data_IF_226346413005
#
_entry.id   IF_226346413005
#
_cell.length_a   1.000
_cell.length_b   1.000
_cell.length_c   1.000
_cell.angle_alpha   90.00
_cell.angle_beta   90.00
_cell.angle_gamma   90.00
#
_symmetry.space_group_name_H-M   'P 1'
#
loop_
_entity.id
_entity.type
_entity.pdbx_description
1 polymer ?
#
# COMPACT_ATOMS: atom_id res chain seq x y z
N UNK A 1 -20.91 -18.30 6.00
CA UNK A 1 -19.51 -17.81 6.16
C UNK A 1 -19.75 -15.84 5.93
N UNK A 2 -20.37 -15.71 4.45
CA UNK A 2 -20.55 -13.97 4.11
C UNK A 2 -21.49 -13.37 5.42
N UNK A 3 -22.29 -13.48 5.93
CA UNK A 3 -23.29 -12.78 6.95
C UNK A 3 -22.15 -12.06 8.19
N UNK A 4 -20.72 -13.04 8.67
CA UNK A 4 -20.29 -12.61 9.42
C UNK A 4 -19.28 -11.29 9.16
N UNK A 5 -18.55 -11.81 7.86
CA UNK A 5 -17.60 -10.68 7.42
C UNK A 5 -18.19 -9.72 6.84
N UNK A 6 -19.24 -9.61 6.21
CA UNK A 6 -20.52 -8.17 5.82
C UNK A 6 -20.52 -7.04 7.49
N UNK A 7 -21.34 -8.40 8.07
CA UNK A 7 -21.38 -7.76 9.98
C UNK A 7 -19.99 -6.75 10.58
N UNK A 8 -18.97 -7.59 10.01
CA UNK A 8 -17.89 -6.76 10.89
C UNK A 8 -16.91 -5.88 10.17
N UNK A 9 -17.11 -5.81 8.97
CA UNK A 9 -17.11 -4.23 7.96
C UNK A 9 -17.90 -3.31 8.43
N UNK A 10 -19.28 -3.24 8.42
CA UNK A 10 -20.16 -3.18 9.08
C UNK A 10 -19.79 -1.97 10.31
N UNK A 11 -19.59 -2.67 11.31
CA UNK A 11 -19.21 -2.57 12.53
C UNK A 11 -17.62 -1.59 12.72
N UNK A 12 -16.71 -2.09 12.00
CA UNK A 12 -15.37 -1.35 11.57
C UNK A 12 -15.67 0.12 11.37
N UNK A 13 -16.86 0.29 9.82
CA UNK A 13 -16.94 1.47 9.50
C UNK A 13 -18.06 2.65 10.57
N UNK A 14 -18.40 2.06 11.17
CA UNK A 14 -19.59 2.16 12.14
C UNK A 14 -18.72 3.06 13.35
N UNK A 15 -18.28 1.99 13.92
CA UNK A 15 -17.51 2.49 15.09
C UNK A 15 -16.27 2.77 15.56
N UNK A 16 -15.14 2.14 14.39
CA UNK A 16 -13.71 2.70 14.35
C UNK A 16 -13.48 3.92 12.94
N UNK A 17 -13.83 3.48 11.34
CA UNK A 17 -13.23 4.75 10.85
C UNK A 17 -14.25 5.89 10.71
N UNK A 18 -15.77 5.73 10.92
CA UNK A 18 -16.24 6.85 10.65
C UNK A 18 -16.25 7.74 11.87
N UNK A 19 -16.26 7.45 13.43
CA UNK A 19 -15.64 8.46 14.65
C UNK A 19 -13.91 8.75 14.10
N UNK A 20 -13.54 8.53 13.58
CA UNK A 20 -12.09 9.20 13.40
C UNK A 20 -12.09 10.29 12.28
N UNK A 21 -12.53 9.52 11.36
CA UNK A 21 -12.15 10.16 9.38
C UNK A 21 -13.30 11.04 9.32
N UNK A 22 -14.81 10.87 9.61
CA UNK A 22 -15.70 11.34 9.71
C UNK A 22 -16.10 11.25 8.06
N UNK A 23 -15.37 10.92 7.11
CA UNK A 23 -15.69 10.95 5.81
C UNK A 23 -15.38 9.19 5.22
N UNK A 24 -15.19 8.81 3.77
CA UNK A 24 -15.25 7.71 3.35
C UNK A 24 -13.89 8.02 2.76
N UNK A 25 -13.49 9.20 2.29
CA UNK A 25 -12.52 9.47 1.16
C UNK A 25 -11.17 8.74 0.68
N UNK A 26 -10.90 7.91 -0.15
CA UNK A 26 -9.82 7.58 -0.50
C UNK A 26 -9.80 5.97 0.44
N UNK A 27 -10.96 5.08 0.89
CA UNK A 27 -11.48 3.89 1.36
C UNK A 27 -12.15 3.55 0.58
N UNK A 28 -11.89 2.10 -0.37
CA UNK A 28 -12.12 1.22 -1.12
C UNK A 28 -12.43 0.13 -0.06
N UNK A 29 -14.11 -0.60 -0.38
CA UNK A 29 -13.68 -1.59 0.56
C UNK A 29 -13.81 -3.23 -0.76
N UNK A 30 -13.97 -4.29 -0.31
CA UNK A 30 -13.69 -5.61 -0.94
C UNK A 30 -12.20 -5.61 -1.92
N UNK A 31 -11.30 -4.97 -1.80
CA UNK A 31 -10.23 -4.38 -2.34
C UNK A 31 -9.38 -5.73 -2.84
N UNK A 32 -9.16 -6.09 -4.55
CA UNK A 32 -8.80 -6.86 -4.83
C UNK A 32 -7.13 -6.27 -5.52
N UNK A 33 -5.98 -7.30 -5.37
CA UNK A 33 -4.42 -7.54 -4.96
C UNK A 33 -4.30 -8.44 -6.00
N UNK A 34 -3.82 -8.72 -7.00
CA UNK A 34 -4.01 -9.95 -7.86
C UNK A 34 -2.43 -10.65 -7.61
N UNK A 35 -2.16 -11.22 -7.29
CA UNK A 35 -0.76 -11.71 -7.34
C UNK A 35 -0.10 -12.14 -9.43
N UNK A 36 1.29 -12.55 -8.78
CA UNK A 36 2.06 -13.09 -10.59
C UNK A 36 1.51 -14.53 -10.96
N UNK A 37 0.76 -15.37 -9.93
CA UNK A 37 0.32 -16.93 -10.48
C UNK A 37 -1.70 -15.75 -11.22
N UNK A 38 -1.99 -15.08 -11.44
CA UNK A 38 -3.30 -14.79 -11.41
C UNK A 38 -4.24 -15.49 -9.75
N UNK A 39 -3.71 -15.22 -9.19
CA UNK A 39 -4.42 -15.58 -7.65
C UNK A 39 -4.82 -14.30 -7.18
N UNK A 40 -6.20 -13.57 -6.58
CA UNK A 40 -6.80 -12.57 -6.12
C UNK A 40 -6.93 -13.19 -4.59
N UNK A 41 -6.17 -11.92 -4.07
CA UNK A 41 -6.28 -11.67 -2.64
C UNK A 41 -7.45 -10.29 -2.29
N UNK A 42 -7.91 -10.47 -1.58
CA UNK A 42 -9.15 -9.41 -0.81
C UNK A 42 -9.11 -8.79 0.38
N UNK A 43 -8.78 -7.92 0.71
CA UNK A 43 -8.52 -6.94 1.89
C UNK A 43 -10.31 -6.58 1.99
N UNK A 44 -10.65 -6.33 3.38
CA UNK A 44 -11.93 -5.73 3.67
C UNK A 44 -12.05 -3.83 2.88
N UNK A 45 -11.11 -3.58 3.31
CA UNK A 45 -10.62 -2.45 2.57
C UNK A 45 -9.65 -2.58 2.26
N UNK A 46 -9.53 -0.89 1.41
CA UNK A 46 -7.86 -0.41 0.93
C UNK A 46 -8.38 1.66 1.57
N UNK A 47 -6.92 1.59 1.96
CA UNK A 47 -6.99 3.22 1.86
C UNK A 47 -5.96 3.76 1.27
N UNK A 48 -6.09 4.02 0.13
CA UNK A 48 -4.96 4.97 -0.92
C UNK A 48 -5.22 6.18 -1.14
N UNK A 49 -4.64 7.26 0.07
CA UNK A 49 -4.24 8.30 -0.42
C UNK A 49 -3.36 8.70 -1.02
N UNK A 50 -3.44 8.83 -2.17
CA UNK A 50 -1.94 9.09 -3.32
C UNK A 50 -1.17 7.86 -3.31
N UNK A 51 -0.09 8.15 -2.34
CA UNK A 51 1.00 7.50 -2.62
C UNK A 51 1.02 5.78 -1.53
N UNK A 52 -0.08 6.17 -0.76
CA UNK A 52 0.35 5.47 0.41
C UNK A 52 -0.91 4.22 0.26
N UNK A 53 -0.26 2.80 0.65
CA UNK A 53 -1.27 1.94 0.01
C UNK A 53 -1.49 1.07 1.37
N UNK A 54 -2.43 1.35 2.19
CA UNK A 54 -3.03 0.46 3.37
C UNK A 54 -3.83 -0.56 3.10
N UNK A 55 -3.94 -1.47 3.87
CA UNK A 55 -4.93 -2.49 3.49
C UNK A 55 -5.19 -3.08 5.25
N UNK A 56 -6.52 -3.17 5.25
CA UNK A 56 -7.13 -3.04 6.50
C UNK A 56 -8.16 -4.33 6.36
N UNK A 57 -7.51 -5.27 7.91
CA UNK A 57 -8.77 -6.05 7.94
C UNK A 57 -9.05 -6.59 9.44
N UNK A 58 -10.66 -7.05 9.24
CA UNK A 58 -11.34 -7.12 10.46
C UNK A 58 -10.98 -8.99 10.53
N UNK A 59 -10.13 -9.55 11.36
CA UNK A 59 -10.19 -10.94 11.75
C UNK A 59 -11.00 -11.28 12.57
N UNK A 60 -11.80 -12.04 12.44
CA UNK A 60 -12.74 -12.87 13.64
C UNK A 60 -12.24 -13.94 14.45
N UNK A 61 -11.77 -15.05 15.22
CA UNK A 61 -11.16 -15.55 15.75
C UNK A 61 -11.13 -17.12 15.48
N UNK A 62 -12.98 -17.51 14.73
CA UNK A 62 -13.18 -19.03 14.63
C UNK A 62 -12.41 -18.79 13.32
N UNK A 63 -12.88 -17.93 12.33
CA UNK A 63 -12.25 -18.49 10.97
C UNK A 63 -10.71 -17.89 10.57
N UNK A 64 -9.83 -17.53 11.42
CA UNK A 64 -8.87 -16.91 11.54
C UNK A 64 -7.73 -17.61 12.48
N UNK A 65 -8.56 -18.58 12.79
CA UNK A 65 -7.81 -19.18 14.17
C UNK A 65 -8.46 -20.29 14.34
N UNK A 66 -9.42 -20.61 14.86
CA UNK A 66 -10.09 -21.81 15.31
C UNK A 66 -10.33 -23.09 14.06
N UNK A 67 -10.39 -22.30 12.83
CA UNK A 67 -10.68 -23.24 11.64
C UNK A 67 -9.45 -22.73 10.85
N UNK A 68 -8.45 -22.75 11.12
CA UNK A 68 -7.22 -22.95 10.44
C UNK A 68 -6.58 -23.69 10.28
N UNK A 69 -5.78 -24.40 9.01
CA UNK A 69 -5.16 -25.78 8.86
C UNK A 69 -3.98 -25.07 8.11
N UNK A 70 -3.06 -26.52 8.43
CA UNK A 70 -1.24 -25.82 7.67
C UNK A 70 -0.89 -24.87 6.79
N UNK A 71 -2.17 -25.33 5.47
CA UNK A 71 -1.54 -24.91 4.33
C UNK A 71 -2.55 -23.74 4.17
N UNK A 72 -3.91 -23.34 4.76
CA UNK A 72 -4.13 -21.90 4.82
C UNK A 72 -3.35 -21.03 5.64
N UNK A 73 -2.37 -21.56 6.81
CA UNK A 73 -1.74 -20.62 7.28
C UNK A 73 -0.24 -20.18 6.87
N UNK A 74 0.16 -21.62 6.12
CA UNK A 74 1.52 -21.30 5.15
C UNK A 74 0.81 -20.12 3.93
N UNK A 75 -0.28 -20.41 3.21
CA UNK A 75 -1.17 -19.68 2.58
C UNK A 75 -1.43 -17.90 3.16
N UNK A 76 -1.47 -17.35 4.09
CA UNK A 76 -1.61 -16.44 5.01
C UNK A 76 -0.57 -15.48 5.00
N UNK A 77 0.75 -16.40 5.24
CA UNK A 77 1.73 -16.13 5.31
C UNK A 77 2.81 -15.67 4.08
N UNK A 78 2.03 -16.47 3.01
CA UNK A 78 2.82 -15.95 1.83
C UNK A 78 1.68 -14.82 0.84
N UNK A 79 1.08 -14.97 1.66
CA UNK A 79 -0.10 -13.24 0.90
C UNK A 79 0.55 -12.07 1.43
N UNK A 80 0.73 -12.09 3.31
CA UNK A 80 1.61 -11.36 3.61
C UNK A 80 2.58 -10.79 3.21
N UNK A 81 3.68 -11.91 2.88
CA UNK A 81 5.18 -11.43 2.62
C UNK A 81 4.57 -10.56 0.93
N UNK A 82 3.51 -11.61 0.03
CA UNK A 82 3.38 -10.85 -1.31
C UNK A 82 2.59 -9.47 -0.83
N UNK A 83 1.99 -9.28 -0.41
CA UNK A 83 1.58 -7.45 0.02
C UNK A 83 1.99 -6.41 0.54
N UNK A 84 3.27 -7.17 1.33
CA UNK A 84 4.46 -6.14 1.93
C UNK A 84 5.07 -6.25 0.71
N UNK A 85 5.91 -6.92 -0.46
CA UNK A 85 6.67 -6.38 -1.31
C UNK A 85 6.05 -5.72 -2.41
N UNK A 86 4.67 -6.19 -2.64
CA UNK A 86 3.73 -4.88 -3.68
C UNK A 86 3.98 -3.87 -2.80
N UNK A 87 4.29 -3.27 -1.73
CA UNK A 87 4.07 -1.93 -0.83
C UNK A 87 3.10 -2.07 -0.10
N UNK A 88 2.17 -2.48 -0.10
CA UNK A 88 1.17 -2.67 0.99
C UNK A 88 1.16 -2.60 2.60
N UNK A 89 0.51 -2.17 3.30
CA UNK A 89 0.78 -2.16 4.71
C UNK A 89 -0.45 -2.64 4.95
N UNK A 90 -0.22 -3.76 5.40
CA UNK A 90 -1.31 -4.70 6.12
C UNK A 90 -1.73 -5.13 7.60
N UNK A 91 -2.89 -3.80 7.77
CA UNK A 91 -3.32 -3.59 9.18
C UNK A 91 -4.91 -4.45 9.48
N UNK A 92 -4.49 -5.20 10.69
CA UNK A 92 -5.64 -6.26 11.20
C UNK A 92 -6.07 -5.84 12.70
N UNK A 93 -7.22 -5.82 12.94
CA UNK A 93 -7.80 -5.28 13.67
C UNK A 93 -8.52 -7.04 14.19
N UNK A 94 -8.91 -7.13 15.72
CA UNK A 94 -9.78 -8.34 15.97
C UNK A 94 -11.34 -8.34 15.76
N UNK A 95 -12.03 -8.88 15.63
CA UNK A 95 -13.54 -8.33 15.35
C UNK A 95 -13.93 -8.13 16.63
N UNK A 96 -13.53 -9.00 18.01
CA UNK A 96 -13.64 -8.14 18.98
C UNK A 96 -13.26 -7.10 19.84
N UNK A 97 -12.48 -6.49 19.37
CA UNK A 97 -11.48 -4.99 19.61
C UNK A 97 -12.67 -4.32 19.01
N UNK A 98 -13.57 -4.52 17.55
CA UNK A 98 -14.04 -3.42 16.74
C UNK A 98 -15.14 -3.62 17.43
N UNK A 99 -15.56 -5.11 18.16
CA UNK A 99 -17.19 -4.75 18.81
C UNK A 99 -16.86 -4.10 19.89
N UNK A 100 -16.21 -4.97 20.73
CA UNK A 100 -16.28 -4.29 22.48
C UNK A 100 -15.33 -3.01 22.53
N UNK A 101 -14.45 -3.10 22.13
CA UNK A 101 -13.09 -1.92 22.45
C UNK A 101 -12.97 -0.73 21.12
N UNK A 102 -13.93 -0.37 20.53
CA UNK A 102 -13.49 0.86 19.40
C UNK A 102 -12.47 1.23 19.66
N UNK A 103 -12.50 1.78 20.61
CA UNK A 103 -11.56 3.43 21.25
C UNK A 103 -10.14 2.64 20.98
N UNK A 104 -9.74 1.39 21.56
CA UNK A 104 -8.57 0.88 21.42
C UNK A 104 -7.95 1.00 19.82
N UNK A 105 -9.01 0.32 19.16
CA UNK A 105 -9.24 0.82 17.55
C UNK A 105 -8.90 1.32 16.97
N UNK A 106 -9.46 2.92 17.43
CA UNK A 106 -9.68 4.76 16.86
C UNK A 106 -8.20 4.98 17.08
N UNK A 107 -7.70 4.25 18.38
CA UNK A 107 -6.37 5.03 18.91
C UNK A 107 -4.97 4.55 18.49
N UNK A 108 -5.09 3.32 17.72
CA UNK A 108 -4.27 2.34 17.09
C UNK A 108 -4.01 3.09 15.69
N UNK A 109 -5.62 2.87 14.91
CA UNK A 109 -5.51 3.59 13.79
C UNK A 109 -5.14 4.73 13.56
N UNK A 110 -4.98 5.77 14.66
CA UNK A 110 -4.61 7.12 14.40
C UNK A 110 -3.33 7.32 14.32
N UNK A 111 -2.74 6.74 15.50
CA UNK A 111 -1.55 6.57 15.66
C UNK A 111 -0.47 5.64 13.67
N UNK A 112 -1.31 4.54 13.11
CA UNK A 112 -0.61 4.35 11.90
C UNK A 112 -1.05 5.92 10.78
N UNK A 113 -1.83 6.55 10.50
CA UNK A 113 -2.83 6.75 10.06
C UNK A 113 -2.15 8.28 10.10
N UNK A 114 -1.53 8.60 11.91
CA UNK A 114 -0.72 9.69 11.55
C UNK A 114 0.87 9.90 11.05
N UNK A 115 1.45 9.11 10.60
CA UNK A 115 2.45 8.44 10.11
C UNK A 115 2.39 9.01 8.85
N UNK A 116 1.19 9.13 8.01
CA UNK A 116 1.28 9.26 6.69
C UNK A 116 0.73 10.99 6.45
N UNK A 117 0.07 11.45 7.41
CA UNK A 117 -0.32 12.83 7.81
C UNK A 117 0.68 13.64 8.30
N UNK A 118 0.98 14.94 7.07
CA UNK A 118 2.05 15.87 7.39
C UNK A 118 2.02 16.50 8.91
N UNK A 119 2.43 15.84 9.39
CA UNK A 119 3.05 16.31 11.08
C UNK A 119 3.95 17.18 10.72
N UNK A 120 4.17 19.03 11.32
CA UNK A 120 4.69 19.81 10.84
C UNK A 120 6.33 19.67 11.09
N UNK A 121 6.78 18.62 10.80
CA UNK A 121 8.37 18.23 10.39
C UNK A 121 8.15 16.78 10.26
N UNK A 122 9.85 16.87 9.22
CA UNK A 122 9.64 17.06 7.29
C UNK A 122 10.10 15.55 7.27
N UNK A 123 9.05 14.56 7.48
CA UNK A 123 9.16 13.48 6.20
C UNK A 123 8.31 14.29 4.84
N UNK A 124 9.39 15.07 4.00
CA UNK A 124 8.42 15.68 3.15
C UNK A 124 7.86 14.69 2.24
N UNK A 125 6.61 15.46 1.64
CA UNK A 125 5.95 14.50 0.43
C UNK A 125 6.99 13.97 -0.72
N UNK A 126 7.64 14.69 -0.79
CA UNK A 126 8.73 14.32 -2.06
C UNK A 126 9.63 12.80 -1.65
N UNK A 127 10.29 13.02 -0.32
CA UNK A 127 10.99 11.19 0.36
C UNK A 127 9.85 10.22 0.27
N UNK A 128 8.31 10.48 0.68
CA UNK A 128 7.64 9.38 0.38
C UNK A 128 7.15 9.20 -1.19
N UNK A 129 6.88 10.03 -1.98
CA UNK A 129 7.06 9.79 -3.45
C UNK A 129 8.23 9.15 -3.98
N UNK A 130 9.17 9.69 -3.57
CA UNK A 130 10.32 8.62 -3.89
C UNK A 130 10.18 7.43 -3.92
N UNK A 131 9.99 6.80 -2.47
CA UNK A 131 9.86 5.76 -2.19
C UNK A 131 8.55 4.70 -2.85
N UNK A 132 7.62 5.57 -3.16
CA UNK A 132 6.98 4.78 -3.73
C UNK A 132 6.74 5.02 -5.35
N UNK A 133 7.91 5.92 -5.81
CA UNK A 133 8.80 5.59 -7.77
C UNK A 133 9.30 4.42 -7.37
N UNK A 134 10.10 4.07 -6.37
CA UNK A 134 11.35 2.75 -6.46
C UNK A 134 10.25 1.58 -6.47
N UNK A 135 9.14 1.36 -5.67
CA UNK A 135 8.85 0.32 -5.40
C UNK A 135 7.51 0.16 -7.14
N UNK A 136 7.20 1.42 -7.40
CA UNK A 136 6.29 1.30 -8.80
C UNK A 136 7.62 0.45 -9.89
N UNK A 137 9.01 1.18 -9.53
CA UNK A 137 9.46 0.23 -10.33
C UNK A 137 9.74 -1.07 -10.54
N UNK A 138 10.11 -1.80 -9.55
CA UNK A 138 10.20 -2.95 -8.89
C UNK A 138 8.78 -3.79 -9.81
N UNK A 139 7.75 -2.94 -9.32
CA UNK A 139 6.45 -3.68 -9.81
C UNK A 139 6.30 -3.77 -11.17
N UNK A 140 6.78 -2.75 -11.89
CA UNK A 140 6.55 -2.19 -13.40
C UNK A 140 7.70 -3.53 -14.25
N UNK A 141 8.59 -4.32 -13.56
CA UNK A 141 9.30 -5.22 -14.41
C UNK A 141 9.73 -4.33 -15.69
N UNK A 142 10.02 -3.12 -15.76
CA UNK A 142 10.77 -2.59 -16.67
C UNK A 142 11.15 -1.18 -16.32
N UNK A 143 11.69 -0.14 -17.50
CA UNK A 143 12.01 0.59 -16.78
C UNK A 143 10.73 1.55 -16.76
N UNK A 144 11.26 2.54 -15.88
CA UNK A 144 9.73 3.49 -16.13
C UNK A 144 10.10 5.00 -16.67
N UNK A 145 9.08 5.46 -16.49
CA UNK A 145 8.95 6.85 -17.74
C UNK A 145 8.09 7.89 -16.46
N UNK A 146 8.29 8.94 -16.73
CA UNK A 146 7.63 9.91 -16.27
C UNK A 146 6.61 10.08 -16.21
N UNK A 147 5.50 9.41 -17.28
CA UNK A 147 4.67 9.11 -17.85
C UNK A 147 3.79 8.40 -16.81
N UNK A 148 4.50 7.27 -16.48
CA UNK A 148 3.81 5.98 -15.34
C UNK A 148 3.94 6.42 -13.74
N UNK A 149 4.78 7.22 -13.63
CA UNK A 149 5.20 8.60 -12.26
C UNK A 149 3.83 9.03 -12.20
N UNK A 150 3.25 9.85 -13.71
CA UNK A 150 2.19 10.81 -13.37
C UNK A 150 0.86 10.23 -13.28
N UNK A 151 0.88 9.11 -14.15
CA UNK A 151 -0.35 8.50 -13.66
C UNK A 151 -0.65 7.15 -12.30
N UNK A 152 -0.08 7.22 -11.87
CA UNK A 152 0.11 6.72 -10.61
C UNK A 152 0.16 7.52 -9.20
N UNK A 153 0.24 8.42 -9.53
CA UNK A 153 0.09 9.54 -8.44
C UNK A 153 -1.06 10.94 -8.19
N UNK A 154 -1.45 10.94 -9.87
CA UNK A 154 -2.04 11.62 -10.20
C UNK A 154 -1.57 13.27 -10.52
N UNK A 155 0.07 12.96 -10.57
CA UNK A 155 0.27 14.36 -10.52
C UNK A 155 0.87 14.88 -11.49
N UNK A 156 1.69 16.48 -12.09
CA UNK A 156 1.92 16.89 -13.19
C UNK A 156 3.10 16.36 -13.64
N UNK A 157 3.43 16.27 -15.04
CA UNK A 157 4.56 15.90 -15.78
C UNK A 157 5.78 16.23 -14.90
N UNK A 158 6.04 17.67 -14.68
CA UNK A 158 6.83 18.20 -14.38
C UNK A 158 7.55 17.88 -13.33
N UNK A 159 6.55 17.39 -12.36
CA UNK A 159 7.00 17.05 -10.49
C UNK A 159 7.38 15.28 -11.15
N UNK A 160 6.52 14.58 -11.86
CA UNK A 160 7.36 13.38 -12.21
C UNK A 160 8.77 13.44 -12.75
N UNK A 161 8.79 14.34 -13.82
CA UNK A 161 10.46 13.87 -13.73
C UNK A 161 11.34 14.74 -13.14
N UNK A 162 11.14 15.84 -12.03
CA UNK A 162 11.94 15.74 -11.22
C UNK A 162 12.29 15.15 -9.95
N UNK A 163 11.17 13.97 -9.46
CA UNK A 163 11.14 13.15 -8.98
C UNK A 163 12.29 11.82 -9.63
N UNK A 164 11.84 11.47 -10.61
CA UNK A 164 13.03 10.52 -11.18
C UNK A 164 14.12 10.87 -11.32
N UNK A 165 14.31 12.28 -11.83
CA UNK A 165 15.96 12.67 -11.69
C UNK A 165 16.45 12.37 -10.13
N UNK A 166 15.18 13.10 -9.54
CA UNK A 166 16.17 13.44 -7.64
C UNK A 166 16.52 11.53 -7.62
N UNK A 167 15.85 10.82 -7.82
CA UNK A 167 16.01 9.78 -7.91
C UNK A 167 17.60 8.96 -8.55
N UNK A 168 17.52 9.28 -9.65
CA UNK A 168 19.17 9.63 -10.02
C UNK A 168 19.90 9.85 -9.73
N UNK A 169 20.00 11.04 -9.27
CA UNK A 169 20.80 11.68 -8.37
C UNK A 169 21.16 10.94 -7.16
N UNK A 170 20.32 10.39 -6.31
CA UNK A 170 20.47 10.02 -5.12
C UNK A 170 21.04 8.63 -5.40
N UNK A 171 21.21 7.63 -6.62
CA UNK A 171 21.61 7.04 -7.32
C UNK A 171 20.96 5.33 -6.66
N UNK A 172 19.78 5.32 -6.70
CA UNK A 172 18.61 4.83 -7.05
C UNK A 172 18.40 4.34 -7.90
N UNK A 173 17.91 5.22 -8.91
CA UNK A 173 17.94 4.77 -10.56
C UNK A 173 19.30 5.12 -10.93
N UNK A 174 19.30 4.58 -12.74
CA UNK A 174 19.83 4.89 -13.70
C UNK A 174 19.05 5.46 -15.03
N UNK A 175 19.09 6.32 -15.74
CA UNK A 175 18.66 6.47 -16.98
C UNK A 175 19.14 5.52 -18.46
N UNK A 176 18.33 4.42 -18.62
CA UNK A 176 18.34 4.40 -19.81
C UNK A 176 18.38 4.63 -20.98
N UNK A 177 19.85 4.42 -22.02
CA UNK A 177 19.75 4.93 -22.98
C UNK A 177 18.48 4.47 -23.82
N UNK A 178 17.95 5.32 -25.17
CA UNK A 178 16.89 5.29 -26.06
C UNK A 178 18.04 4.77 -27.02
N UNK A 179 17.70 3.92 -27.72
CA UNK A 179 18.53 3.77 -29.48
C UNK A 179 18.27 4.79 -30.66
N UNK A 180 17.53 5.26 -29.93
CA UNK A 180 16.99 6.32 -31.11
C UNK A 180 15.99 7.68 -30.61
N UNK A 181 16.69 8.21 -31.18
CA UNK A 181 15.76 10.04 -30.53
C UNK A 181 14.14 10.20 -30.06
N UNK A 182 13.78 9.48 -29.17
CA UNK A 182 12.61 9.45 -28.58
C UNK A 182 12.92 10.39 -27.33
N UNK A 183 12.56 11.25 -27.54
CA UNK A 183 12.65 12.27 -25.77
C UNK A 183 12.13 11.85 -24.56
N UNK A 184 11.39 10.80 -24.43
CA UNK A 184 11.22 10.19 -23.74
C UNK A 184 12.25 9.75 -22.19
N UNK A 185 12.64 10.49 -21.62
CA UNK A 185 13.64 9.43 -20.33
C UNK A 185 12.89 8.36 -19.91
N UNK A 186 14.11 7.30 -19.86
CA UNK A 186 13.30 6.26 -19.19
C UNK A 186 14.64 5.38 -18.16
N UNK A 187 14.33 5.62 -16.77
CA UNK A 187 14.98 4.56 -15.73
C UNK A 187 14.86 3.55 -15.24
N UNK A 188 15.77 2.97 -14.81
CA UNK A 188 15.87 1.42 -14.38
C UNK A 188 16.69 1.35 -13.17
N UNK A 189 16.09 0.56 -12.12
CA UNK A 189 17.18 0.41 -10.52
C UNK A 189 18.24 0.07 -10.97
N UNK A 190 18.84 0.87 -10.56
CA UNK A 190 20.93 0.58 -10.19
C UNK A 190 20.55 -1.04 -9.95
N UNK A 191 21.53 -1.28 -10.27
CA UNK A 191 21.88 -3.17 -9.63
C UNK A 191 22.74 -2.90 -8.61
N UNK A 192 22.06 -3.59 -7.60
CA UNK A 192 22.64 -4.14 -5.75
C UNK A 192 21.77 -3.08 -4.91
N UNK A 193 20.78 -1.88 -5.68
CA UNK A 193 20.04 -1.70 -4.95
C UNK A 193 18.71 -1.99 -4.14
N UNK A 194 18.65 -3.61 -4.56
CA UNK A 194 17.46 -4.15 -3.82
C UNK A 194 18.28 -4.88 -2.39
N UNK A 195 19.48 -5.07 -2.54
CA UNK A 195 20.57 -5.34 -1.15
C UNK A 195 20.05 -4.16 0.11
N UNK A 196 19.90 -3.17 0.00
CA UNK A 196 19.92 -2.42 0.75
C UNK A 196 18.22 -1.90 1.28
N UNK A 197 17.23 -2.87 0.72
CA UNK A 197 15.75 -3.14 1.80
C UNK A 197 16.03 -3.94 2.52
N UNK A 198 16.92 -4.71 3.08
CA UNK A 198 17.33 -5.45 3.99
C UNK A 198 17.70 -5.07 4.98
#
# INVERSE_FOLDING_TARGET
MERGHRHAEVLFLKNVWWPLRGHFTGLHPEYEVMDWRGRSYFADFAWLPGYVKLLIEIKGYASHVRDMDRNKYCGELNRETFLYAMGYHVISFAYDDVEQRPELCITLLRMVLGRYQPAATPVSRVQLMEQEVIRLTVHLARPIRPQDVKQHFSIDYRTAVRTLRSLSDKGWLVPVPTSNQERTARYELKRGVLEYFN
#
